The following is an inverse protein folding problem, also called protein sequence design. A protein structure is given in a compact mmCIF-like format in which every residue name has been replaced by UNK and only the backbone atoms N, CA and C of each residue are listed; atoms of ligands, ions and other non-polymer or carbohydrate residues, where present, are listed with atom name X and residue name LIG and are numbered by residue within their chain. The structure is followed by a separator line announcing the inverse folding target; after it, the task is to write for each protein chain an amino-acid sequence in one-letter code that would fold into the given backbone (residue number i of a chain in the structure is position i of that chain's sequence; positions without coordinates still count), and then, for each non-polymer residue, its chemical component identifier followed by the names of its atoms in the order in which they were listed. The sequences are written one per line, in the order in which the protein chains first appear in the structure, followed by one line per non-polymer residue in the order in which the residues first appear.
data_IF_439794995380
#
_entry.id   IF_439794995380
#
_cell.length_a   1.000
_cell.length_b   1.000
_cell.length_c   1.000
_cell.angle_alpha   90.00
_cell.angle_beta   90.00
_cell.angle_gamma   90.00
#
_symmetry.space_group_name_H-M   'P 1'
#
loop_
_entity.id
_entity.type
_entity.pdbx_description
1 polymer ?
#
# COMPACT_ATOMS: atom_id res chain seq x y z
N UNK A 1 8.81 7.92 11.46
CA UNK A 1 7.91 7.18 10.50
C UNK A 1 7.22 5.65 10.60
N UNK A 2 6.31 5.45 10.19
CA UNK A 2 5.24 4.39 10.52
C UNK A 2 5.51 3.12 9.41
N UNK A 3 5.43 1.99 9.97
CA UNK A 3 5.45 0.98 9.38
C UNK A 3 3.94 0.56 9.20
N UNK A 4 3.07 -0.20 7.97
CA UNK A 4 1.74 -0.94 7.95
C UNK A 4 1.97 -2.05 6.43
N UNK A 5 1.38 -2.84 7.03
CA UNK A 5 1.07 -3.88 6.40
C UNK A 5 -0.24 -3.93 5.88
N UNK A 6 -0.28 -3.94 4.42
CA UNK A 6 -1.74 -4.08 3.81
C UNK A 6 -2.08 -5.25 3.30
N UNK A 7 -3.19 -6.16 3.27
CA UNK A 7 -3.48 -6.94 2.62
C UNK A 7 -4.00 -6.67 1.23
N UNK A 8 -4.33 -7.11 0.05
CA UNK A 8 -4.05 -6.52 -0.93
C UNK A 8 -5.26 -7.58 -1.78
N UNK A 9 -6.42 -6.89 -2.20
CA UNK A 9 -7.60 -8.04 -3.07
C UNK A 9 -7.01 -7.43 -4.68
N UNK A 10 -7.31 -8.38 -5.13
CA UNK A 10 -7.53 -7.89 -7.12
C UNK A 10 -5.73 -8.09 -7.77
N UNK A 11 -5.27 -8.26 -6.87
CA UNK A 11 -3.88 -8.12 -7.51
C UNK A 11 -3.59 -9.64 -7.72
N UNK A 12 -3.96 -9.25 -9.51
CA UNK A 12 -3.44 -10.16 -10.23
C UNK A 12 -2.18 -10.87 -11.23
N UNK A 13 -1.69 -9.55 -11.36
CA UNK A 13 -0.38 -10.27 -11.88
C UNK A 13 0.72 -9.48 -11.12
N UNK A 14 2.16 -9.35 -11.46
CA UNK A 14 3.52 -8.69 -11.48
C UNK A 14 3.26 -6.93 -11.65
N UNK A 15 2.31 -6.55 -12.98
CA UNK A 15 2.38 -5.76 -13.02
C UNK A 15 1.44 -4.78 -12.23
N UNK A 16 0.17 -5.32 -11.90
CA UNK A 16 -0.30 -4.71 -10.77
C UNK A 16 0.36 -4.44 -9.52
N UNK A 17 1.27 -5.31 -8.94
CA UNK A 17 2.08 -4.84 -7.97
C UNK A 17 2.65 -3.35 -8.50
N UNK A 18 3.19 -3.57 -9.51
CA UNK A 18 3.84 -1.89 -10.13
C UNK A 18 3.14 -0.69 -9.65
N UNK A 19 1.81 -1.15 -10.60
CA UNK A 19 0.89 0.08 -10.32
C UNK A 19 0.47 0.45 -8.76
N UNK A 20 0.68 -0.25 -7.96
CA UNK A 20 0.61 -0.08 -6.79
C UNK A 20 1.26 0.58 -6.27
N UNK A 21 2.59 0.37 -5.97
CA UNK A 21 4.05 0.57 -5.59
C UNK A 21 3.66 2.15 -6.30
N UNK A 22 4.05 2.52 -7.40
CA UNK A 22 3.54 3.77 -8.10
C UNK A 22 2.21 4.50 -7.54
N UNK A 23 1.09 4.21 -7.35
CA UNK A 23 0.26 5.10 -6.89
C UNK A 23 0.40 5.22 -5.39
N UNK A 24 1.22 4.63 -4.57
CA UNK A 24 1.35 4.63 -3.17
C UNK A 24 2.55 6.00 -3.39
N UNK A 25 3.71 5.59 -3.65
CA UNK A 25 4.82 6.58 -4.18
C UNK A 25 4.65 8.12 -4.61
N UNK A 26 3.53 8.41 -5.18
CA UNK A 26 2.87 9.40 -5.37
C UNK A 26 2.74 10.31 -4.50
N UNK A 27 2.16 10.03 -3.27
CA UNK A 27 1.96 10.38 -2.20
C UNK A 27 2.93 10.97 -1.43
N UNK A 28 2.56 12.33 -0.94
CA UNK A 28 3.70 13.02 -0.10
C UNK A 28 3.72 12.16 0.93
N UNK A 29 5.04 11.91 1.62
CA UNK A 29 5.36 11.75 2.90
C UNK A 29 5.54 9.59 3.11
N UNK A 30 5.39 9.45 2.30
CA UNK A 30 5.82 7.91 1.66
C UNK A 30 7.58 7.91 1.74
N UNK A 31 7.97 6.84 2.43
CA UNK A 31 9.58 6.75 2.91
C UNK A 31 9.73 5.33 1.60
N UNK A 32 9.31 4.40 2.19
CA UNK A 32 9.39 3.07 1.03
C UNK A 32 7.91 2.01 0.82
N UNK A 33 8.03 1.75 -0.39
CA UNK A 33 6.77 0.85 -0.31
C UNK A 33 6.76 -0.53 -1.12
N UNK A 34 7.02 -1.64 -0.83
CA UNK A 34 7.24 -2.86 -1.43
C UNK A 34 5.83 -3.78 -1.39
N UNK A 35 5.68 -4.14 -2.59
CA UNK A 35 5.07 -5.40 -2.68
C UNK A 35 5.05 -6.56 -2.73
N UNK A 36 4.85 -7.37 -2.27
CA UNK A 36 4.74 -8.65 -2.59
C UNK A 36 3.76 -9.16 -2.87
N UNK A 37 3.55 -9.91 -4.12
CA UNK A 37 2.63 -10.43 -5.11
C UNK A 37 2.20 -11.79 -4.79
N UNK A 38 2.86 -12.33 -4.19
CA UNK A 38 3.05 -14.17 -4.08
C UNK A 38 2.02 -13.79 -2.38
N UNK A 39 2.13 -12.77 -1.43
CA UNK A 39 1.59 -12.75 -0.46
C UNK A 39 -0.01 -12.09 -0.58
N UNK A 40 0.20 -11.28 -1.44
CA UNK A 40 -0.86 -10.03 -1.66
C UNK A 40 -0.95 -9.19 -0.78
N UNK A 41 0.26 -8.67 -0.27
CA UNK A 41 0.61 -7.88 0.93
C UNK A 41 1.10 -6.71 0.51
N UNK A 42 1.39 -5.27 1.02
CA UNK A 42 2.11 -4.08 0.91
C UNK A 42 2.95 -3.98 2.17
N UNK A 43 3.87 -3.50 2.55
CA UNK A 43 4.92 -3.17 3.38
C UNK A 43 4.91 -1.54 3.16
N UNK A 44 4.37 -0.75 4.02
CA UNK A 44 4.20 0.84 3.69
C UNK A 44 4.59 1.39 4.55
N UNK A 45 6.31 2.33 4.42
CA UNK A 45 6.74 3.32 5.46
C UNK A 45 6.17 4.68 5.37
N UNK A 46 5.35 5.36 6.31
CA UNK A 46 5.16 6.38 5.87
C UNK A 46 5.29 7.50 6.83
N UNK A 47 5.36 8.92 6.40
CA UNK A 47 5.80 9.30 7.64
C UNK A 47 4.26 10.44 8.14
N UNK A 48 3.39 10.12 9.14
CA UNK A 48 2.43 10.04 9.92
C UNK A 48 1.82 11.68 9.85
N UNK A 49 2.94 12.60 9.50
CA UNK A 49 2.12 13.99 9.89
C UNK A 49 2.18 13.97 8.52
N UNK A 50 2.61 13.82 7.30
CA UNK A 50 2.04 13.79 5.89
C UNK A 50 1.47 13.60 5.24
N UNK A 51 0.99 11.84 6.05
CA UNK A 51 -0.29 11.16 5.03
C UNK A 51 -0.88 10.41 6.02
N UNK A 52 -1.60 9.61 6.14
CA UNK A 52 -2.26 8.24 7.04
C UNK A 52 -2.81 6.96 6.11
N UNK A 53 -2.96 6.28 6.93
CA UNK A 53 -3.71 5.17 6.17
C UNK A 53 -4.60 5.24 5.56
N UNK A 54 -5.70 6.21 5.73
CA UNK A 54 -6.97 6.33 4.62
C UNK A 54 -6.80 7.15 3.43
N UNK A 55 -5.63 8.00 3.37
CA UNK A 55 -5.27 8.34 2.04
C UNK A 55 -4.55 7.35 1.51
N UNK A 56 -3.53 6.73 1.94
CA UNK A 56 -2.99 5.84 1.15
C UNK A 56 -4.32 4.49 0.63
N UNK A 57 -5.24 4.08 1.31
CA UNK A 57 -6.33 3.16 0.93
C UNK A 57 -6.97 3.74 -0.27
N UNK A 58 -7.40 5.50 -0.40
CA UNK A 58 -7.83 5.61 -1.25
C UNK A 58 -7.41 5.67 -2.38
N UNK A 59 -5.79 5.91 -2.27
CA UNK A 59 -5.41 6.36 -3.22
C UNK A 59 -5.25 4.60 -4.06
N UNK A 60 -5.25 3.64 -3.16
CA UNK A 60 -5.29 2.17 -3.95
C UNK A 60 -6.75 1.95 -4.93
N UNK A 61 -7.66 2.53 -3.99
CA UNK A 61 -8.60 2.39 -4.32
C UNK A 61 -9.12 3.40 -5.67
N UNK A 62 -8.47 4.46 -5.88
CA UNK A 62 -8.54 4.87 -7.31
C UNK A 62 -7.92 4.44 -7.93
N UNK A 63 -6.65 3.79 -7.96
CA UNK A 63 -5.83 2.86 -8.80
C UNK A 63 -7.10 1.54 -9.04
N UNK A 64 -7.95 1.02 -8.42
CA UNK A 64 -8.59 -0.17 -8.98
C UNK A 64 -8.46 -1.37 -8.13
N UNK A 65 -7.72 -0.84 -6.82
CA UNK A 65 -7.06 -2.08 -6.27
C UNK A 65 -7.80 -1.68 -4.00
N UNK A 66 -8.03 -2.83 -3.61
CA UNK A 66 -8.96 -3.09 -2.21
C UNK A 66 -7.71 -3.37 -1.54
N UNK A 67 -7.59 -2.69 -0.17
CA UNK A 67 -6.20 -2.68 0.62
C UNK A 67 -7.05 -2.77 1.85
N UNK A 68 -6.74 -4.04 2.88
CA UNK A 68 -7.15 -3.72 4.26
C UNK A 68 -5.91 -3.49 4.94
N UNK A 69 -5.82 -2.98 6.15
CA UNK A 69 -5.07 -3.10 7.14
C UNK A 69 -4.99 -4.46 7.73
N UNK A 70 -3.84 -5.39 7.71
CA UNK A 70 -3.10 -6.40 7.98
C UNK A 70 -3.19 -6.43 9.61
N UNK A 71 -4.27 -6.50 10.43
CA UNK A 71 -3.90 -6.33 11.60
C UNK A 71 -3.38 -7.66 12.17
N UNK A 72 -3.76 -8.69 11.73
CA UNK A 72 -2.74 -10.18 12.12
C UNK A 72 -1.63 -10.21 12.37
N UNK A 73 -0.58 -9.03 11.60
CA UNK A 73 0.74 -8.96 11.42
C UNK A 73 0.97 -8.01 12.95
N UNK A 74 1.40 -8.91 13.71
CA UNK A 74 2.15 -7.97 15.18
C UNK A 74 3.48 -8.71 14.89
#
# INVERSE_FOLDING_TARGET
MKIIHLQLENVMCDFCAEVIERAVQSLPGIGECSVNFTEKRATIEYNPQLTNLETIQKALEIAGYTARLDEQFN
#
